data_IF_491514311025
#
_entry.id   IF_491514311025
#
_cell.length_a   1.000
_cell.length_b   1.000
_cell.length_c   1.000
_cell.angle_alpha   90.00
_cell.angle_beta   90.00
_cell.angle_gamma   90.00
#
_symmetry.space_group_name_H-M   'P 1'
#
loop_
_entity.id
_entity.type
_entity.pdbx_description
1 polymer ?
#
# COMPACT_ATOMS: atom_id res chain seq x y z
N UNK A 1 -32.52 -7.49 28.13
CA UNK A 1 -32.20 -6.57 27.05
C UNK A 1 -30.61 -5.97 26.47
N UNK A 2 -29.98 -5.10 27.61
CA UNK A 2 -29.06 -4.54 27.84
C UNK A 2 -28.03 -5.74 27.18
N UNK A 3 -27.77 -6.97 27.63
CA UNK A 3 -26.74 -7.61 27.11
C UNK A 3 -26.34 -7.88 25.54
N UNK A 4 -27.33 -8.07 24.76
CA UNK A 4 -27.65 -8.40 23.59
C UNK A 4 -26.87 -7.29 22.59
N UNK A 5 -27.15 -6.57 23.20
CA UNK A 5 -26.76 -4.87 22.23
C UNK A 5 -25.44 -4.83 23.10
N UNK A 6 -24.95 -4.91 24.03
CA UNK A 6 -23.43 -5.08 24.97
C UNK A 6 -22.61 -5.97 23.67
N UNK A 7 -22.81 -7.68 23.70
CA UNK A 7 -22.29 -8.43 22.61
C UNK A 7 -22.43 -7.84 20.94
N UNK A 8 -23.31 -7.26 21.05
CA UNK A 8 -23.45 -6.68 19.62
C UNK A 8 -22.45 -5.23 19.19
N UNK A 9 -22.53 -4.62 19.94
CA UNK A 9 -20.97 -3.48 19.98
C UNK A 9 -20.01 -4.06 20.10
N UNK A 10 -19.71 -5.06 20.99
CA UNK A 10 -18.27 -5.96 21.12
C UNK A 10 -18.01 -6.35 20.17
N UNK A 11 -19.24 -6.58 19.02
CA UNK A 11 -19.13 -7.96 17.76
C UNK A 11 -18.43 -6.86 16.73
N UNK A 12 -18.96 -5.39 16.80
CA UNK A 12 -19.28 -4.34 15.72
C UNK A 12 -17.13 -3.77 16.18
N UNK A 13 -16.86 -3.55 17.16
CA UNK A 13 -15.85 -2.99 17.83
C UNK A 13 -14.52 -4.15 16.93
N UNK A 14 -15.24 -5.52 17.42
CA UNK A 14 -14.04 -6.55 16.83
C UNK A 14 -13.29 -6.54 15.30
N UNK A 15 -14.39 -6.73 14.57
CA UNK A 15 -14.65 -6.53 12.90
C UNK A 15 -13.94 -5.34 12.60
N UNK A 16 -13.20 -4.22 13.57
CA UNK A 16 -13.22 -3.15 12.96
C UNK A 16 -11.46 -3.08 12.57
N UNK A 17 -10.72 -3.82 12.82
CA UNK A 17 -9.48 -3.74 12.13
C UNK A 17 -9.27 -4.82 11.19
N UNK A 18 -9.21 -4.13 9.97
CA UNK A 18 -9.00 -4.64 8.56
C UNK A 18 -7.18 -4.28 8.53
N UNK A 19 -6.39 -5.06 8.98
CA UNK A 19 -4.93 -4.43 8.68
C UNK A 19 -4.92 -4.66 7.20
N UNK A 20 -4.78 -3.58 6.39
CA UNK A 20 -4.60 -2.83 4.33
C UNK A 20 -3.40 -4.23 4.10
N UNK A 21 -3.04 -4.11 3.28
CA UNK A 21 -2.37 -5.31 2.53
C UNK A 21 -0.63 -4.88 2.54
N UNK A 22 0.06 -5.47 2.95
CA UNK A 22 1.28 -5.15 3.09
C UNK A 22 2.15 -4.09 2.40
N UNK A 23 2.64 -2.45 2.39
CA UNK A 23 2.91 -2.08 1.23
C UNK A 23 4.15 -2.89 1.15
N UNK A 24 4.89 -3.11 -0.81
CA UNK A 24 5.84 -3.69 -1.14
C UNK A 24 6.65 -2.37 -1.73
N UNK A 25 8.19 -3.12 -1.60
CA UNK A 25 9.44 -1.98 -1.31
C UNK A 25 10.44 -3.32 -2.52
N UNK A 26 10.88 -2.47 -3.44
CA UNK A 26 12.14 -3.29 -4.06
C UNK A 26 13.29 -3.13 -4.19
N UNK A 27 14.48 -3.83 -3.60
CA UNK A 27 15.37 -3.34 -3.08
C UNK A 27 16.44 -4.23 -3.91
N UNK A 28 17.79 -3.58 -4.33
CA UNK A 28 18.67 -4.06 -5.19
C UNK A 28 19.68 -3.92 -4.22
N UNK A 29 20.84 -4.83 -4.04
CA UNK A 29 22.39 -5.00 -3.46
C UNK A 29 23.15 -4.64 -4.00
N UNK A 30 24.13 -3.40 -2.97
CA UNK A 30 25.42 -3.01 -4.20
C UNK A 30 25.97 -2.10 -2.66
N UNK A 31 27.21 -1.75 -3.45
CA UNK A 31 27.89 -0.65 -2.17
C UNK A 31 27.61 0.34 -1.80
N UNK A 32 26.62 0.84 -2.78
CA UNK A 32 26.06 2.19 -2.27
C UNK A 32 24.12 1.63 -3.02
N UNK A 33 23.61 2.31 -1.91
CA UNK A 33 22.35 2.03 -2.47
C UNK A 33 21.56 3.50 -2.42
N UNK A 34 20.56 3.63 -3.54
CA UNK A 34 20.05 4.53 -4.04
C UNK A 34 18.69 4.37 -3.93
N UNK A 35 18.30 5.17 -2.75
CA UNK A 35 16.39 5.76 -3.10
C UNK A 35 16.18 5.93 -4.28
N UNK A 36 14.13 5.19 -3.99
CA UNK A 36 13.85 5.91 -5.06
C UNK A 36 12.00 5.99 -4.78
N UNK A 37 11.28 7.25 -4.96
CA UNK A 37 9.90 7.03 -4.85
C UNK A 37 8.93 7.30 -6.22
N UNK A 38 8.69 6.82 -6.54
CA UNK A 38 7.41 6.69 -7.53
C UNK A 38 6.22 6.31 -7.48
N UNK A 39 5.42 6.61 -8.09
CA UNK A 39 3.78 6.68 -8.21
C UNK A 39 3.48 5.72 -8.95
N UNK A 40 3.87 4.61 -8.50
CA UNK A 40 3.57 3.51 -8.97
C UNK A 40 2.07 3.31 -8.66
N UNK A 41 0.98 3.38 -7.98
CA UNK A 41 -0.30 3.63 -8.10
C UNK A 41 -0.49 4.97 -8.22
N UNK A 42 -2.24 4.97 -8.15
CA UNK A 42 -2.87 6.47 -8.22
C UNK A 42 -3.32 6.55 -6.40
N UNK A 43 -3.64 7.63 -6.90
CA UNK A 43 -4.29 7.87 -5.32
C UNK A 43 -5.27 6.98 -5.09
N UNK A 44 -5.21 6.76 -3.60
CA UNK A 44 -6.37 5.48 -3.73
C UNK A 44 -7.80 6.45 -2.99
N UNK A 45 -8.82 5.71 -2.69
CA UNK A 45 -10.49 6.33 -2.61
C UNK A 45 -9.89 7.02 -0.69
N UNK A 46 -11.48 7.23 -0.36
CA UNK A 46 -10.98 7.38 0.95
C UNK A 46 -10.85 5.95 1.99
N UNK A 47 -10.98 4.68 1.51
CA UNK A 47 -10.93 3.54 2.61
C UNK A 47 -9.59 3.06 2.58
N UNK A 48 -8.97 3.34 1.20
CA UNK A 48 -7.46 2.95 0.79
C UNK A 48 -6.62 4.02 0.60
N UNK A 49 -5.63 3.71 0.81
CA UNK A 49 -4.02 4.49 0.60
C UNK A 49 -3.52 4.40 -1.31
N UNK A 50 -3.93 3.29 -1.63
CA UNK A 50 -3.07 3.38 -2.85
C UNK A 50 -4.65 2.97 -4.12
N UNK A 51 -4.97 3.52 -4.73
CA UNK A 51 -5.64 3.39 -6.00
C UNK A 51 -5.15 2.26 -7.41
N UNK A 52 -5.64 2.07 -8.90
CA UNK A 52 -5.34 1.31 -9.51
C UNK A 52 -3.24 1.44 -10.29
N UNK A 53 -2.36 0.86 -10.89
CA UNK A 53 -1.43 0.64 -11.07
C UNK A 53 -1.26 1.85 -12.10
N UNK A 54 -0.44 2.62 -11.80
CA UNK A 54 -0.39 3.79 -12.84
C UNK A 54 1.23 3.40 -13.82
N UNK A 55 0.78 2.90 -14.86
CA UNK A 55 1.11 2.08 -16.13
C UNK A 55 2.78 3.11 -16.65
N UNK A 56 2.43 4.45 -17.06
CA UNK A 56 3.26 5.24 -18.09
C UNK A 56 3.73 6.13 -16.32
N UNK A 57 3.49 6.43 -15.87
CA UNK A 57 4.11 7.44 -14.75
C UNK A 57 5.02 7.04 -13.35
N UNK A 58 4.09 5.52 -12.84
CA UNK A 58 4.80 4.43 -12.53
C UNK A 58 5.45 3.95 -12.69
N UNK A 59 5.25 2.85 -13.50
CA UNK A 59 5.73 1.53 -13.90
C UNK A 59 6.95 1.78 -14.71
N UNK A 60 6.32 2.60 -15.96
CA UNK A 60 7.68 3.22 -16.65
C UNK A 60 8.73 3.83 -16.29
N UNK A 61 8.53 4.64 -14.94
CA UNK A 61 9.47 5.38 -14.53
C UNK A 61 10.69 4.74 -13.59
N UNK A 62 9.72 3.49 -13.00
CA UNK A 62 10.52 2.83 -11.98
C UNK A 62 11.31 2.03 -12.65
N UNK A 63 10.65 1.30 -14.17
CA UNK A 63 11.65 0.83 -15.27
C UNK A 63 12.77 1.50 -15.46
N UNK A 64 12.13 2.69 -15.85
CA UNK A 64 13.51 3.71 -16.55
C UNK A 64 14.49 3.65 -15.28
N UNK A 65 14.20 3.69 -14.43
CA UNK A 65 15.22 3.39 -12.88
C UNK A 65 16.13 2.38 -12.93
N UNK A 66 15.53 1.68 -12.92
CA UNK A 66 16.20 0.23 -13.41
C UNK A 66 17.18 -0.25 -14.23
N UNK A 67 16.54 0.29 -15.81
CA UNK A 67 17.11 0.09 -16.85
C UNK A 67 18.81 0.94 -16.76
N UNK A 68 18.74 2.12 -15.86
CA UNK A 68 20.13 3.02 -16.16
C UNK A 68 20.85 2.49 -14.55
N UNK A 69 20.29 1.24 -13.68
CA UNK A 69 21.42 1.21 -12.76
C UNK A 69 21.64 0.04 -13.23
N UNK A 70 21.52 -0.81 -14.38
CA UNK A 70 21.80 -2.26 -14.81
C UNK A 70 22.84 -1.46 -15.45
#
# INVERSE_FOLDING_TARGET
MGSLLGLLALLLLWGAVAEGPAKKVLTLEGDLVLGGLFPVHQKGGPAEDCGPVNEHRGIQRLEAMLFALD
#
